data_IF_269892808849
#
_entry.id   IF_269892808849
#
_cell.length_a   1.000
_cell.length_b   1.000
_cell.length_c   1.000
_cell.angle_alpha   90.00
_cell.angle_beta   90.00
_cell.angle_gamma   90.00
#
_symmetry.space_group_name_H-M   'P 1'
#
loop_
_entity.id
_entity.type
_entity.pdbx_description
1 polymer ?
#
# COMPACT_ATOMS: atom_id res chain seq x y z
N UNK A 1 -4.73 0.19 -23.94
CA UNK A 1 -4.28 -0.08 -22.11
C UNK A 1 -5.53 -0.05 -21.46
N UNK A 2 -5.53 -0.58 -21.25
CA UNK A 2 -6.84 -1.41 -19.77
C UNK A 2 -5.82 -1.46 -18.16
N UNK A 3 -6.75 -0.20 -17.56
CA UNK A 3 -5.97 -0.14 -16.28
C UNK A 3 -6.92 -0.96 -15.25
N UNK A 4 -6.52 -1.34 -13.72
CA UNK A 4 -7.14 -2.33 -12.97
C UNK A 4 -6.66 -1.59 -12.13
N UNK A 5 -6.84 -0.82 -10.96
CA UNK A 5 -7.12 -0.40 -9.45
C UNK A 5 -7.37 -1.66 -8.89
N UNK A 6 -6.10 -1.72 -7.69
CA UNK A 6 -6.32 -3.15 -6.56
C UNK A 6 -6.28 -2.43 -5.16
N UNK A 7 -7.26 -2.47 -4.53
CA UNK A 7 -7.37 -1.87 -3.41
C UNK A 7 -6.52 -3.19 -2.17
N UNK A 8 -5.84 -2.77 -1.76
CA UNK A 8 -4.96 -3.87 -0.59
C UNK A 8 -5.02 -3.32 0.70
N UNK A 9 -5.56 -3.81 1.70
CA UNK A 9 -5.19 -3.41 2.98
C UNK A 9 -3.90 -4.13 3.75
N UNK A 10 -2.83 -3.19 3.79
CA UNK A 10 -1.70 -3.73 4.86
C UNK A 10 -1.89 -3.47 6.00
N UNK A 11 -2.49 -4.70 6.97
CA UNK A 11 -2.56 -5.08 8.01
C UNK A 11 -1.39 -5.12 9.16
N UNK A 12 -1.31 -4.67 10.23
CA UNK A 12 0.36 -4.81 11.19
C UNK A 12 1.74 -3.85 10.21
N UNK A 13 1.33 -3.26 9.17
CA UNK A 13 2.53 -2.80 8.26
C UNK A 13 4.02 -1.96 9.00
N UNK A 14 3.53 -1.25 9.90
CA UNK A 14 4.35 -0.89 11.76
C UNK A 14 5.05 -1.85 11.57
N UNK A 15 5.21 -2.99 11.62
CA UNK A 15 6.26 -3.59 11.93
C UNK A 15 7.60 -3.98 11.12
N UNK A 16 8.69 -4.09 11.51
CA UNK A 16 9.79 -4.49 10.90
C UNK A 16 9.78 -5.17 9.34
N UNK A 17 9.55 -5.84 9.42
CA UNK A 17 9.08 -6.66 7.35
C UNK A 17 7.89 -5.96 6.91
N UNK A 18 6.38 -6.05 7.84
CA UNK A 18 6.10 -5.31 7.03
C UNK A 18 6.18 -3.76 6.82
N UNK A 19 6.81 -3.32 7.06
CA UNK A 19 7.37 -1.84 6.58
C UNK A 19 8.50 -1.74 5.69
N UNK A 20 9.82 -2.43 5.67
CA UNK A 20 11.14 -2.58 5.02
C UNK A 20 10.48 -3.80 3.78
N UNK A 21 10.15 -4.71 3.83
CA UNK A 21 9.73 -5.65 2.72
C UNK A 21 8.72 -5.57 1.96
N UNK A 22 7.27 -5.76 2.65
CA UNK A 22 5.94 -5.72 2.11
C UNK A 22 6.01 -4.41 1.54
N UNK A 23 5.82 -3.12 2.37
CA UNK A 23 5.12 -1.69 1.72
C UNK A 23 6.51 -1.30 1.09
N UNK A 24 7.62 -0.87 1.65
CA UNK A 24 8.66 0.04 0.76
C UNK A 24 8.77 -0.77 -0.36
N UNK A 25 9.68 -1.83 0.37
CA UNK A 25 10.28 -2.86 -1.05
C UNK A 25 9.37 -3.34 -1.73
N UNK A 26 7.99 -3.34 -1.71
CA UNK A 26 7.06 -4.21 -2.75
C UNK A 26 5.82 -3.51 -3.33
N UNK A 27 5.17 -3.24 -2.44
CA UNK A 27 3.55 -1.99 -2.90
C UNK A 27 4.44 -0.86 -3.66
N UNK A 28 5.32 -0.01 -2.75
CA UNK A 28 6.02 1.18 -3.04
C UNK A 28 6.60 1.04 -4.59
N UNK A 29 7.53 -0.05 -4.47
CA UNK A 29 8.17 0.01 -5.75
C UNK A 29 7.06 -0.54 -6.87
N UNK A 30 6.18 -1.29 -6.62
CA UNK A 30 5.28 -1.27 -7.91
C UNK A 30 4.82 -0.07 -8.27
N UNK A 31 4.14 0.39 -7.33
CA UNK A 31 3.79 2.23 -7.36
C UNK A 31 4.42 3.07 -8.49
N UNK A 32 5.64 2.88 -7.76
CA UNK A 32 6.53 3.63 -8.89
C UNK A 32 7.35 3.23 -9.95
N UNK A 33 7.22 1.93 -9.93
CA UNK A 33 7.32 1.60 -11.24
C UNK A 33 5.71 1.62 -12.41
N UNK A 34 4.89 2.38 -12.14
CA UNK A 34 3.58 2.67 -12.81
C UNK A 34 2.77 1.27 -13.17
N UNK A 35 2.54 0.54 -11.70
CA UNK A 35 2.15 -1.44 -12.09
C UNK A 35 2.92 -2.01 -12.27
N UNK A 36 1.89 -3.35 -12.08
CA UNK A 36 2.21 -4.85 -12.80
C UNK A 36 1.47 -4.33 -14.16
N UNK A 37 2.97 -4.48 -15.25
CA UNK A 37 2.30 -5.18 -16.78
C UNK A 37 1.89 -6.59 -16.61
N UNK A 38 0.43 -6.69 -17.13
CA UNK A 38 0.01 -7.88 -17.44
C UNK A 38 0.09 -8.78 -18.93
N UNK A 39 -0.07 -7.78 -19.60
CA UNK A 39 0.04 -7.64 -21.20
C UNK A 39 0.57 -6.44 -21.85
N UNK A 40 0.55 -5.97 -23.29
CA UNK A 40 1.11 -4.70 -24.05
C UNK A 40 -0.25 -3.91 -23.67
N UNK A 41 -1.18 -4.32 -23.63
CA UNK A 41 -2.40 -3.34 -23.36
C UNK A 41 -3.07 -3.44 -21.58
N UNK A 42 -2.25 -4.23 -21.06
CA UNK A 42 -3.16 -4.31 -19.69
C UNK A 42 -2.10 -4.24 -18.33
N UNK A 43 -2.08 -3.44 -17.36
CA UNK A 43 -1.55 -3.43 -16.38
C UNK A 43 -2.53 -3.09 -14.85
N UNK A 44 -2.17 -3.48 -13.91
CA UNK A 44 -2.41 -3.96 -12.86
C UNK A 44 -1.77 -2.76 -11.59
N UNK A 45 -2.44 -1.42 -11.50
CA UNK A 45 -2.01 -0.57 -10.38
C UNK A 45 -2.56 -0.70 -9.05
N UNK A 46 -1.57 -0.30 -7.69
CA UNK A 46 -1.77 -0.35 -6.72
C UNK A 46 -2.31 0.26 -5.40
N UNK A 47 -3.44 0.35 -4.93
CA UNK A 47 -3.87 1.64 -3.88
C UNK A 47 -4.30 0.49 -2.73
N UNK A 48 -3.05 0.87 -1.80
CA UNK A 48 -2.60 0.42 -0.18
C UNK A 48 -3.78 1.49 0.76
N UNK A 49 -4.38 0.76 1.72
CA UNK A 49 -5.01 1.12 2.84
C UNK A 49 -3.81 0.12 4.22
N UNK A 50 -3.26 1.48 4.65
CA UNK A 50 -2.41 0.87 5.76
C UNK A 50 -2.79 0.73 6.79
N UNK A 51 -3.27 -0.06 8.10
CA UNK A 51 -3.39 -0.35 8.91
C UNK A 51 -2.86 -1.05 9.90
N UNK A 52 -3.11 -0.54 11.30
CA UNK A 52 -2.49 -0.94 12.46
C UNK A 52 -3.05 -0.46 14.10
N UNK A 53 -2.50 -0.34 15.08
CA UNK A 53 -2.92 0.01 16.28
C UNK A 53 -2.10 1.35 16.49
N UNK A 54 -1.42 1.67 15.65
CA UNK A 54 -0.72 2.75 16.75
C UNK A 54 -0.64 3.84 15.37
N UNK A 55 -1.24 5.18 15.42
CA UNK A 55 -1.68 6.10 14.84
C UNK A 55 -0.39 6.90 14.45
N UNK A 56 0.26 7.66 15.09
CA UNK A 56 1.60 8.27 15.06
C UNK A 56 2.35 7.59 14.25
N UNK A 57 2.74 6.30 14.20
CA UNK A 57 3.66 5.66 13.36
C UNK A 57 3.10 5.26 12.29
N UNK A 58 1.53 4.91 11.74
CA UNK A 58 0.75 5.26 10.47
C UNK A 58 1.24 6.38 9.68
N UNK A 59 0.81 7.53 10.74
CA UNK A 59 0.44 8.62 9.74
C UNK A 59 2.35 8.77 9.27
N UNK A 60 2.89 8.75 9.81
CA UNK A 60 4.91 9.03 9.47
C UNK A 60 4.93 7.96 8.70
N UNK A 61 4.51 6.44 9.06
CA UNK A 61 4.71 5.94 7.85
C UNK A 61 4.16 6.02 6.09
N UNK A 62 2.74 6.45 6.33
CA UNK A 62 1.97 7.54 5.00
C UNK A 62 2.49 8.21 4.60
N UNK A 63 3.09 9.57 5.62
CA UNK A 63 4.09 10.68 4.74
C UNK A 63 5.28 10.07 4.37
N UNK A 64 5.71 9.29 5.20
CA UNK A 64 7.23 9.12 4.43
C UNK A 64 6.71 8.13 2.97
N UNK A 65 5.77 6.81 2.89
CA UNK A 65 5.70 6.20 1.65
C UNK A 65 4.66 6.83 0.53
N UNK A 66 4.24 8.50 0.69
CA UNK A 66 2.75 8.67 -0.13
C UNK A 66 1.73 7.68 -0.27
N UNK A 67 1.77 7.12 0.87
CA UNK A 67 0.41 6.55 1.29
C UNK A 67 -0.64 7.24 1.48
N UNK A 68 -1.63 7.82 0.59
CA UNK A 68 -2.58 8.22 1.33
C UNK A 68 -3.61 8.17 2.25
N UNK A 69 -3.90 6.53 2.38
CA UNK A 69 -4.79 6.46 3.24
C UNK A 69 -4.45 5.25 4.15
N UNK A 70 -5.15 5.52 5.49
CA UNK A 70 -4.37 4.68 6.54
C UNK A 70 -5.68 5.15 7.77
N UNK A 71 -5.79 4.33 8.57
CA UNK A 71 -6.75 3.76 10.04
C UNK A 71 -6.33 3.32 10.84
N UNK A 72 -6.44 3.78 12.05
CA UNK A 72 -6.28 2.04 12.86
C UNK A 72 -7.49 1.24 13.33
N UNK A 73 -8.55 2.10 12.61
CA UNK A 73 -9.75 0.96 12.31
C UNK A 73 -9.83 0.04 11.23
N UNK A 74 -9.36 -1.50 11.64
CA UNK A 74 -9.54 -2.46 10.98
C UNK A 74 -10.81 -2.58 9.98
N UNK A 75 -11.71 -2.72 11.01
CA UNK A 75 -13.24 -3.31 10.36
C UNK A 75 -13.94 -2.44 9.23
N UNK A 76 -13.48 -0.76 9.50
CA UNK A 76 -14.04 0.36 8.48
C UNK A 76 -12.94 -0.31 7.30
N UNK A 77 -12.06 -1.11 7.11
CA UNK A 77 -10.83 -1.14 6.03
C UNK A 77 -11.75 -2.39 5.38
N UNK A 78 -12.09 -3.64 5.81
CA UNK A 78 -12.88 -4.27 5.08
C UNK A 78 -14.36 -4.43 4.50
#
# INVERSE_FOLDING_TARGET
MKEHKLGIIMNGVTGRMGTNQHLIRSICAIREQGGIQVSPDEVITVDPILTGRNENKLKALAERTGVRRWTTNIEQAL
#
